data_IF_680883688567
#
_entry.id   IF_680883688567
#
_cell.length_a   1.000
_cell.length_b   1.000
_cell.length_c   1.000
_cell.angle_alpha   90.00
_cell.angle_beta   90.00
_cell.angle_gamma   90.00
#
_symmetry.space_group_name_H-M   'P 1'
#
loop_
_entity.id
_entity.type
_entity.pdbx_description
1 polymer ?
#
# COMPACT_ATOMS: atom_id res chain seq x y z
N UNK A 1 -0.21 17.75 8.69
CA UNK A 1 -1.34 17.77 7.66
C UNK A 1 -1.29 16.02 7.12
N UNK A 2 -3.06 15.97 6.88
CA UNK A 2 -3.41 14.58 6.09
C UNK A 2 -2.20 14.27 5.12
N UNK A 3 -1.97 15.14 3.84
CA UNK A 3 -0.73 14.90 2.37
C UNK A 3 0.41 14.35 3.08
N UNK A 4 1.03 15.18 4.17
CA UNK A 4 2.33 14.68 4.76
C UNK A 4 2.47 13.44 5.29
N UNK A 5 1.15 13.33 5.96
CA UNK A 5 0.69 11.67 7.24
C UNK A 5 0.81 10.40 5.81
N UNK A 6 0.09 11.03 4.82
CA UNK A 6 0.11 9.95 3.69
C UNK A 6 1.24 9.44 2.62
N UNK A 7 2.43 10.92 2.82
CA UNK A 7 3.73 10.33 2.16
C UNK A 7 4.39 9.77 2.76
N UNK A 8 4.65 9.96 4.42
CA UNK A 8 5.44 8.95 5.57
C UNK A 8 4.73 7.90 6.04
N UNK A 9 3.61 7.71 5.95
CA UNK A 9 2.57 6.41 6.13
C UNK A 9 3.92 5.27 5.48
N UNK A 10 4.13 4.64 6.39
CA UNK A 10 4.96 3.01 6.76
C UNK A 10 3.94 2.63 7.63
N UNK A 11 4.12 0.46 6.71
CA UNK A 11 3.45 -0.58 7.62
C UNK A 11 3.84 -0.47 9.46
N UNK A 12 5.45 -0.59 9.24
CA UNK A 12 5.63 -0.48 10.41
C UNK A 12 5.48 -1.34 11.63
N UNK A 13 4.93 -1.93 12.57
CA UNK A 13 4.58 -2.62 12.85
C UNK A 13 2.82 -3.09 13.14
N UNK A 14 2.29 -2.59 12.33
CA UNK A 14 1.33 -2.68 12.02
C UNK A 14 0.73 -3.68 10.71
N UNK A 15 -0.39 -5.07 10.72
CA UNK A 15 -0.90 -5.84 10.04
C UNK A 15 -0.98 -5.12 8.46
N UNK A 16 -0.96 -5.67 7.59
CA UNK A 16 -1.03 -5.09 6.63
C UNK A 16 -2.63 -4.70 6.28
N UNK A 17 -3.67 -5.51 7.16
CA UNK A 17 -4.86 -4.90 7.17
C UNK A 17 -5.12 -3.52 7.59
N UNK A 18 -4.11 -3.69 8.94
CA UNK A 18 -4.26 -1.88 9.04
C UNK A 18 -3.79 -1.14 8.46
N UNK A 19 -2.43 -1.24 7.63
CA UNK A 19 -1.78 -0.10 6.51
C UNK A 19 -2.67 -0.07 5.63
N UNK A 20 -3.89 -1.09 5.24
CA UNK A 20 -4.26 -0.91 4.18
C UNK A 20 -5.67 0.34 4.50
N UNK A 21 -5.96 -0.21 5.88
CA UNK A 21 -6.98 1.02 6.73
C UNK A 21 -6.72 2.55 6.25
N UNK A 22 -5.49 2.79 7.04
CA UNK A 22 -4.44 3.87 6.89
C UNK A 22 -4.09 4.55 5.80
N UNK A 23 -4.01 3.94 4.76
CA UNK A 23 -3.72 3.95 3.28
C UNK A 23 -5.18 4.60 2.86
N UNK A 24 -6.10 4.03 3.01
CA UNK A 24 -7.81 4.39 1.95
C UNK A 24 -7.47 5.64 2.68
N UNK A 25 -7.81 5.54 4.20
CA UNK A 25 -7.82 6.73 5.09
C UNK A 25 -7.35 8.17 4.48
N UNK A 26 -6.11 8.18 4.13
CA UNK A 26 -4.92 9.03 3.81
C UNK A 26 -4.84 9.50 2.53
N UNK A 27 -5.49 8.65 1.71
CA UNK A 27 -5.27 8.34 -0.02
C UNK A 27 -5.99 10.03 -0.58
N UNK A 28 -7.49 10.40 0.11
CA UNK A 28 -8.11 11.46 -0.30
C UNK A 28 -7.29 12.68 -0.32
N UNK A 29 -6.30 12.85 0.53
CA UNK A 29 -5.53 13.69 1.24
C UNK A 29 -4.49 14.52 0.16
N UNK A 30 -4.27 13.28 -0.84
CA UNK A 30 -3.09 13.18 -1.76
C UNK A 30 -3.05 12.46 -2.94
N UNK A 31 -4.43 13.07 -3.87
CA UNK A 31 -5.09 12.56 -4.82
C UNK A 31 -4.06 12.43 -6.18
N UNK A 32 -3.10 13.41 -6.07
CA UNK A 32 -1.99 12.97 -6.76
C UNK A 32 -1.17 12.25 -7.13
N UNK A 33 -0.61 11.73 -5.80
CA UNK A 33 0.09 10.72 -5.37
C UNK A 33 -0.64 9.57 -5.81
N UNK A 34 -1.58 9.46 -6.20
CA UNK A 34 -2.54 8.08 -6.34
C UNK A 34 -3.32 8.43 -7.42
N UNK A 35 -2.91 9.44 -8.71
CA UNK A 35 -3.59 9.62 -9.44
C UNK A 35 -4.38 8.47 -10.67
N UNK A 36 -3.05 7.60 -10.65
CA UNK A 36 -3.42 6.76 -11.37
C UNK A 36 -3.22 5.40 -10.50
N UNK A 37 -3.72 4.41 -11.34
CA UNK A 37 -3.69 2.83 -10.56
C UNK A 37 -2.29 2.38 -10.13
N UNK A 38 -1.41 2.53 -11.21
CA UNK A 38 -0.07 2.13 -11.19
C UNK A 38 0.68 3.16 -10.10
N UNK A 39 0.82 4.45 -9.67
CA UNK A 39 0.88 5.29 -8.78
C UNK A 39 0.25 4.78 -7.59
N UNK A 40 -0.70 4.48 -7.52
CA UNK A 40 -1.23 3.90 -6.11
C UNK A 40 -0.62 2.82 -5.54
N UNK A 41 -0.49 1.77 -6.86
CA UNK A 41 0.59 0.14 -6.16
C UNK A 41 1.60 0.89 -6.07
N UNK A 42 2.36 1.66 -6.50
CA UNK A 42 3.56 1.98 -6.28
C UNK A 42 3.96 2.90 -4.99
N UNK A 43 2.70 3.46 -4.74
CA UNK A 43 2.83 4.25 -3.27
C UNK A 43 2.29 3.18 -2.25
N UNK A 44 1.56 2.27 -2.39
CA UNK A 44 1.36 0.90 -1.34
C UNK A 44 2.71 -0.06 -0.96
N UNK A 45 3.17 -0.20 -2.37
CA UNK A 45 4.57 -0.73 -2.31
C UNK A 45 5.66 0.21 -1.59
N UNK A 46 5.91 1.09 -1.64
CA UNK A 46 6.91 1.58 -1.05
C UNK A 46 6.56 1.85 0.93
N UNK A 47 5.11 1.84 1.01
CA UNK A 47 4.83 1.95 2.66
C UNK A 47 5.21 0.62 3.34
N UNK A 48 5.16 -0.41 2.50
CA UNK A 48 5.42 -1.80 2.88
C UNK A 48 6.28 -1.87 3.86
N UNK A 49 6.58 -3.46 4.84
CA UNK A 49 7.92 -3.73 4.94
C UNK A 49 8.74 -4.14 4.13
N UNK A 50 10.14 -4.44 3.80
CA UNK A 50 10.83 -5.38 2.90
C UNK A 50 10.56 -6.30 3.38
N UNK A 51 10.22 -6.85 4.25
CA UNK A 51 10.16 -8.69 3.54
C UNK A 51 8.57 -8.74 2.88
N UNK A 52 7.80 -7.81 3.27
CA UNK A 52 6.06 -8.10 2.47
C UNK A 52 6.23 -8.04 0.37
N UNK A 53 6.97 -6.20 0.58
CA UNK A 53 7.39 -5.63 -0.58
C UNK A 53 7.89 -6.49 -1.14
N UNK A 54 9.09 -7.90 -0.92
CA UNK A 54 9.96 -8.41 -1.82
C UNK A 54 9.00 -9.56 -2.29
N UNK A 55 8.27 -9.89 -1.46
CA UNK A 55 7.20 -11.60 -2.18
C UNK A 55 6.07 -10.93 -2.75
N UNK A 56 5.69 -9.80 -2.93
CA UNK A 56 4.71 -8.66 -4.05
C UNK A 56 5.67 -8.51 -5.16
N UNK A 57 6.86 -8.26 -5.28
CA UNK A 57 7.68 -7.82 -6.28
C UNK A 57 8.02 -8.93 -7.36
N UNK A 58 7.27 -9.92 -6.84
CA UNK A 58 8.03 -11.38 -8.16
C UNK A 58 6.57 -11.43 -8.92
N UNK A 59 5.16 -11.01 -8.23
CA UNK A 59 4.00 -10.99 -9.34
C UNK A 59 3.88 -9.62 -9.59
N UNK A 60 2.93 -9.93 -11.21
CA UNK A 60 2.30 -8.55 -11.56
C UNK A 60 1.26 -8.40 -11.13
N UNK A 61 0.87 -7.13 -11.15
CA UNK A 61 -1.21 -6.99 -10.49
C UNK A 61 -1.52 -5.87 -11.61
N UNK A 62 -2.70 -6.58 -12.10
CA UNK A 62 -3.79 -5.86 -13.21
C UNK A 62 -3.83 -4.46 -12.28
N UNK A 63 -4.38 -4.38 -11.03
CA UNK A 63 -4.65 -3.24 -10.50
C UNK A 63 -4.57 -3.10 -8.99
N UNK A 64 -4.05 -1.97 -8.38
CA UNK A 64 -4.02 -1.87 -6.68
C UNK A 64 -5.20 -2.84 -6.17
N UNK A 65 -6.43 -3.11 -6.40
CA UNK A 65 -7.14 -4.21 -5.48
C UNK A 65 -6.62 -5.52 -5.65
N UNK A 66 -6.08 -6.23 -6.78
CA UNK A 66 -5.02 -7.14 -6.86
C UNK A 66 -4.28 -7.52 -5.96
N UNK A 67 -3.23 -6.03 -5.78
CA UNK A 67 -2.25 -6.22 -4.95
C UNK A 67 -3.04 -6.02 -3.49
N UNK A 68 -3.62 -5.18 -2.80
CA UNK A 68 -3.93 -5.21 -1.91
C UNK A 68 -4.42 -6.95 -1.27
N UNK A 69 -5.29 -7.30 -2.53
CA UNK A 69 -5.31 -8.74 -1.75
C UNK A 69 -4.69 -9.69 -1.83
N UNK A 70 -3.80 -9.98 -2.77
CA UNK A 70 -2.48 -10.64 -2.44
C UNK A 70 -1.85 -10.31 -1.27
N UNK A 71 -1.65 -8.91 -0.88
CA UNK A 71 -1.10 -8.29 0.36
C UNK A 71 -1.59 -9.54 1.88
N UNK A 72 -2.51 -9.04 1.83
CA UNK A 72 -3.38 -9.80 2.36
C UNK A 72 -3.57 -11.27 2.95
N UNK A 73 -3.56 -11.94 1.64
CA UNK A 73 -3.02 -13.42 1.35
C UNK A 73 -1.96 -13.85 2.29
N UNK A 74 -0.67 -13.15 1.59
CA UNK A 74 0.37 -13.40 2.37
C UNK A 74 0.65 -12.95 3.43
N UNK A 75 0.23 -12.07 3.78
CA UNK A 75 -0.12 -11.73 5.65
C UNK A 75 -0.57 -12.87 6.35
N UNK A 76 -2.10 -13.84 5.85
CA UNK A 76 -2.55 -14.48 6.31
C UNK A 76 -2.09 -15.56 6.48
N UNK A 77 -0.72 -15.82 5.56
CA UNK A 77 -0.10 -17.53 6.41
C UNK A 77 0.63 -17.56 7.33
#
# INVERSE_FOLDING_TARGET
MKKHEFRNLRQGNRTVGQYVDEFSKLAPYAPDDVATDAAKQEKFMEGLNDEMSMQLMVATFNNYQELVDKALMTEGK
#
